data_IF_561288683987
#
_entry.id   IF_561288683987
#
_cell.length_a   1.000
_cell.length_b   1.000
_cell.length_c   1.000
_cell.angle_alpha   90.00
_cell.angle_beta   90.00
_cell.angle_gamma   90.00
#
_symmetry.space_group_name_H-M   'P 1'
#
loop_
_entity.id
_entity.type
_entity.pdbx_description
1 polymer ?
#
# COMPACT_ATOMS: atom_id res chain seq x y z
N UNK A 1 2.94 -51.20 -38.40
CA UNK A 1 2.30 -50.76 -36.58
C UNK A 1 3.59 -49.54 -36.81
N UNK A 2 3.02 -47.79 -36.92
CA UNK A 2 4.19 -47.19 -36.18
C UNK A 2 3.55 -46.44 -35.40
N UNK A 3 4.18 -46.13 -34.86
CA UNK A 3 3.98 -45.20 -33.36
C UNK A 3 4.44 -43.98 -33.84
N UNK A 4 3.88 -42.79 -33.67
CA UNK A 4 4.05 -41.67 -34.13
C UNK A 4 4.26 -40.97 -33.06
N UNK A 5 5.91 -40.48 -32.01
CA UNK A 5 5.67 -39.51 -31.04
C UNK A 5 5.44 -38.38 -31.08
N UNK A 6 4.45 -37.70 -30.57
CA UNK A 6 4.34 -36.18 -30.64
C UNK A 6 5.48 -35.89 -29.84
N UNK A 7 6.79 -34.94 -30.17
CA UNK A 7 7.41 -34.02 -28.92
C UNK A 7 6.90 -33.13 -28.59
N UNK A 8 6.25 -32.23 -27.84
CA UNK A 8 5.93 -31.46 -27.35
C UNK A 8 6.97 -30.40 -27.10
N UNK A 9 6.59 -29.14 -28.00
CA UNK A 9 7.38 -27.74 -27.81
C UNK A 9 7.27 -27.23 -26.41
N UNK A 10 8.55 -26.53 -25.92
CA UNK A 10 9.14 -25.98 -24.88
C UNK A 10 8.16 -24.69 -24.80
N UNK A 11 7.65 -24.51 -23.58
CA UNK A 11 7.18 -22.70 -23.66
C UNK A 11 7.96 -21.46 -23.75
N UNK A 12 7.87 -20.62 -23.65
CA UNK A 12 8.41 -19.53 -24.13
C UNK A 12 9.14 -19.25 -22.57
N UNK A 13 10.07 -19.27 -22.63
CA UNK A 13 10.47 -18.71 -21.16
C UNK A 13 10.02 -17.17 -20.82
N UNK A 14 10.07 -16.51 -20.00
CA UNK A 14 9.75 -15.29 -19.29
C UNK A 14 10.57 -14.57 -19.06
N UNK A 15 11.44 -13.98 -20.09
CA UNK A 15 12.59 -13.28 -19.33
C UNK A 15 12.17 -11.96 -18.72
N UNK A 16 12.39 -11.96 -17.60
CA UNK A 16 12.43 -11.00 -16.19
C UNK A 16 13.54 -9.62 -16.67
N UNK A 17 12.44 -8.51 -17.26
CA UNK A 17 13.64 -7.46 -17.79
C UNK A 17 14.21 -7.01 -16.32
N UNK A 18 15.59 -7.22 -16.51
CA UNK A 18 16.34 -6.14 -15.26
C UNK A 18 16.76 -5.05 -15.61
N UNK A 19 15.61 -3.95 -15.76
CA UNK A 19 15.84 -2.64 -15.97
C UNK A 19 16.63 -2.12 -15.00
N UNK A 20 17.44 -2.45 -15.38
CA UNK A 20 18.60 -0.99 -14.94
C UNK A 20 18.51 0.83 -15.18
N UNK A 21 18.28 1.33 -13.91
CA UNK A 21 17.67 2.39 -14.46
C UNK A 21 19.06 3.12 -15.49
N UNK A 22 19.20 3.50 -16.55
CA UNK A 22 19.93 4.25 -17.33
C UNK A 22 20.99 5.27 -16.62
N UNK A 23 21.84 5.32 -16.15
CA UNK A 23 22.94 6.31 -15.42
C UNK A 23 22.41 7.57 -15.82
N UNK A 24 21.74 8.79 -14.95
CA UNK A 24 21.95 9.92 -15.54
C UNK A 24 23.03 10.53 -15.49
N UNK A 25 23.46 11.57 -16.90
CA UNK A 25 24.64 12.04 -16.39
C UNK A 25 24.65 13.08 -15.36
N UNK A 26 25.80 13.28 -14.26
CA UNK A 26 25.63 13.79 -12.98
C UNK A 26 24.58 15.07 -13.20
N UNK A 27 24.22 16.28 -12.98
CA UNK A 27 23.55 17.22 -12.85
C UNK A 27 24.44 17.89 -11.67
N UNK A 28 24.87 18.82 -11.96
CA UNK A 28 25.94 19.60 -10.89
C UNK A 28 25.22 19.89 -9.78
N UNK A 29 25.97 19.53 -8.32
CA UNK A 29 25.97 19.30 -7.00
C UNK A 29 25.03 20.79 -6.59
N UNK A 30 24.12 20.87 -6.07
CA UNK A 30 23.81 21.60 -5.05
C UNK A 30 23.23 21.66 -3.99
N UNK A 31 24.21 20.81 -3.21
CA UNK A 31 24.10 19.44 -2.35
C UNK A 31 24.66 20.90 -1.12
N UNK A 32 23.55 20.37 -0.08
CA UNK A 32 23.94 21.57 1.33
C UNK A 32 24.84 20.60 1.95
N UNK A 33 25.70 19.54 1.43
CA UNK A 33 27.07 19.34 2.46
C UNK A 33 28.21 20.04 1.66
N UNK A 34 29.00 20.92 2.59
CA UNK A 34 30.06 21.50 2.07
C UNK A 34 31.30 20.25 1.25
N UNK A 35 31.77 20.57 0.56
CA UNK A 35 32.85 20.06 -0.38
C UNK A 35 33.90 19.98 0.18
N UNK A 36 33.92 20.12 1.90
CA UNK A 36 35.01 19.34 2.75
C UNK A 36 34.19 18.19 3.59
N UNK A 37 33.09 18.14 3.57
CA UNK A 37 32.18 17.13 4.65
C UNK A 37 33.06 15.78 3.93
N UNK A 38 32.98 14.41 4.92
CA UNK A 38 33.33 13.23 4.93
C UNK A 38 32.64 12.62 3.61
N UNK A 39 33.29 11.77 2.88
CA UNK A 39 32.96 11.16 1.76
C UNK A 39 31.56 10.27 2.31
N UNK A 40 31.70 9.58 3.06
CA UNK A 40 30.20 8.45 3.54
C UNK A 40 29.34 9.93 4.13
N UNK A 41 29.54 11.04 4.02
CA UNK A 41 28.49 12.30 4.50
C UNK A 41 27.55 12.95 3.21
N UNK A 42 29.05 13.02 2.61
CA UNK A 42 28.51 13.86 0.88
C UNK A 42 27.19 11.75 0.41
N UNK A 43 27.98 11.00 0.63
CA UNK A 43 27.27 9.83 -0.45
C UNK A 43 25.80 9.66 0.35
N UNK A 44 25.66 10.21 1.72
CA UNK A 44 23.95 9.59 2.21
C UNK A 44 23.34 10.88 1.71
N UNK A 45 23.71 12.28 1.77
CA UNK A 45 23.05 13.38 1.24
C UNK A 45 22.68 13.27 -0.43
N UNK A 46 23.87 13.11 -1.33
CA UNK A 46 23.19 12.86 -2.65
C UNK A 46 22.32 11.66 -2.62
N UNK A 47 22.39 10.10 -1.97
CA UNK A 47 21.79 9.73 -2.20
C UNK A 47 20.24 9.59 -1.55
N UNK A 48 20.07 10.49 -0.55
CA UNK A 48 18.30 11.12 -0.34
C UNK A 48 18.17 12.30 -0.97
N UNK A 49 18.66 12.59 -1.43
CA UNK A 49 18.41 13.73 -2.56
C UNK A 49 17.84 13.14 -3.90
N UNK A 50 18.37 12.23 -4.09
CA UNK A 50 18.36 11.37 -5.53
C UNK A 50 16.90 10.74 -5.02
N UNK A 51 16.65 9.86 -3.74
CA UNK A 51 15.59 9.15 -3.28
C UNK A 51 14.30 10.27 -2.58
N UNK A 52 14.65 11.68 -2.80
CA UNK A 52 13.48 12.53 -2.62
C UNK A 52 13.12 13.14 -4.38
N UNK A 53 13.92 13.20 -5.70
CA UNK A 53 14.15 13.40 -6.56
C UNK A 53 13.12 12.38 -7.71
N UNK A 54 13.27 10.94 -7.09
CA UNK A 54 12.48 10.02 -7.72
C UNK A 54 10.78 9.97 -6.86
N UNK A 55 11.12 10.64 -5.76
CA UNK A 55 9.96 10.43 -4.98
C UNK A 55 9.84 8.70 -4.33
N UNK A 56 10.95 8.64 -3.80
CA UNK A 56 11.20 6.75 -3.62
C UNK A 56 10.61 6.55 -1.89
N UNK A 57 9.71 5.58 -1.66
CA UNK A 57 9.23 5.42 -0.53
C UNK A 57 10.36 4.82 0.48
N UNK A 58 11.48 3.99 -0.06
CA UNK A 58 12.43 3.32 0.95
C UNK A 58 13.87 3.12 -0.17
N UNK A 59 14.72 3.64 1.18
CA UNK A 59 16.18 3.42 0.70
C UNK A 59 16.48 2.13 1.30
N UNK A 60 17.45 1.15 0.39
CA UNK A 60 17.80 -0.07 0.57
C UNK A 60 19.20 -0.08 0.78
N UNK A 61 20.10 -0.18 1.83
CA UNK A 61 21.72 -0.77 2.00
C UNK A 61 21.89 -2.04 2.05
N UNK A 62 22.07 -2.29 1.73
CA UNK A 62 22.65 -4.23 1.34
C UNK A 62 23.99 -4.27 0.80
N UNK A 63 24.32 -4.90 2.55
CA UNK A 63 25.94 -5.85 2.62
C UNK A 63 25.58 -7.01 1.11
N UNK A 64 26.62 -7.13 0.73
CA UNK A 64 27.32 -8.41 -0.04
C UNK A 64 28.14 -8.96 0.46
N UNK A 65 28.76 -10.40 -0.35
CA UNK A 65 29.96 -11.02 -0.31
C UNK A 65 31.44 -10.34 -1.11
N UNK A 66 30.81 -9.38 -2.20
CA UNK A 66 31.57 -8.68 -2.38
C UNK A 66 31.05 -7.08 -2.47
N UNK A 67 31.36 -6.26 -1.60
CA UNK A 67 31.05 -5.35 -1.72
C UNK A 67 29.74 -4.56 -1.14
N UNK A 68 29.20 -3.45 -1.79
CA UNK A 68 27.05 -3.41 -1.18
C UNK A 68 26.60 -2.31 -2.23
N UNK A 69 25.36 -2.33 -1.62
CA UNK A 69 24.62 -2.02 -3.12
C UNK A 69 23.95 -1.06 -2.52
N UNK A 70 23.04 -0.06 -3.30
CA UNK A 70 21.61 0.74 -2.70
C UNK A 70 20.78 1.12 -3.79
N UNK A 71 19.59 0.54 -3.24
CA UNK A 71 18.98 0.38 -3.96
C UNK A 71 17.26 1.52 -4.01
N UNK A 72 16.55 2.12 -4.02
CA UNK A 72 15.59 2.83 -4.00
C UNK A 72 14.00 1.71 -4.50
N UNK A 73 13.40 1.95 -3.55
CA UNK A 73 11.60 1.73 -4.29
C UNK A 73 11.19 2.92 -4.53
N UNK A 74 10.64 2.84 -5.82
CA UNK A 74 9.77 3.90 -6.83
C UNK A 74 8.77 3.26 -7.24
N UNK A 75 7.83 3.64 -6.63
CA UNK A 75 6.01 3.37 -7.14
C UNK A 75 5.95 1.83 -6.75
N UNK A 76 6.85 1.15 -5.91
CA UNK A 76 6.22 -0.17 -5.29
C UNK A 76 7.24 -0.89 -5.50
N UNK A 77 8.26 -0.90 -6.82
CA UNK A 77 9.62 -1.51 -7.35
C UNK A 77 10.71 -1.02 -7.02
N UNK A 78 11.69 -2.06 -6.78
CA UNK A 78 13.01 -1.94 -6.30
C UNK A 78 13.63 -1.55 -7.47
N UNK A 79 14.75 -0.27 -7.79
CA UNK A 79 15.77 0.03 -8.79
C UNK A 79 17.25 0.38 -8.13
N UNK A 80 17.92 -0.66 -8.62
CA UNK A 80 19.59 -0.45 -7.94
C UNK A 80 19.93 1.16 -8.82
N UNK A 81 20.29 2.07 -7.56
CA UNK A 81 20.78 3.25 -7.50
C UNK A 81 22.53 3.41 -7.56
N UNK A 82 22.80 2.52 -6.98
CA UNK A 82 24.84 2.42 -7.19
C UNK A 82 25.29 1.20 -6.52
N UNK A 83 26.36 1.25 -6.78
CA UNK A 83 27.35 0.69 -5.96
C UNK A 83 28.86 1.43 -5.39
N UNK A 84 28.34 1.78 -4.43
CA UNK A 84 29.67 2.40 -3.79
C UNK A 84 30.75 2.01 -3.50
N UNK A 85 32.33 2.17 -3.03
CA UNK A 85 33.22 1.86 -2.72
C UNK A 85 33.25 0.79 -1.41
N UNK A 86 33.48 -0.21 -1.61
CA UNK A 86 33.51 -1.27 -0.28
C UNK A 86 33.85 -0.58 1.27
N UNK A 87 35.10 0.28 0.89
CA UNK A 87 35.36 0.99 2.00
C UNK A 87 34.37 2.64 2.83
N UNK A 88 33.65 2.55 2.16
CA UNK A 88 32.59 3.33 2.61
C UNK A 88 31.54 2.90 3.16
N UNK A 89 31.38 1.67 3.20
CA UNK A 89 30.32 1.02 3.64
C UNK A 89 29.98 1.41 5.25
N UNK A 90 31.00 0.75 6.00
CA UNK A 90 30.77 1.17 7.52
C UNK A 90 30.85 2.71 7.96
N UNK A 91 31.54 3.38 7.37
CA UNK A 91 31.74 5.02 7.27
C UNK A 91 30.01 5.20 7.42
N UNK A 92 29.24 5.24 6.05
CA UNK A 92 27.56 5.42 5.65
C UNK A 92 26.91 4.89 6.77
N UNK A 93 26.79 3.72 7.06
CA UNK A 93 26.38 2.50 8.16
C UNK A 93 26.38 3.31 9.39
N UNK A 94 27.64 3.78 10.27
CA UNK A 94 27.80 4.24 11.24
C UNK A 94 26.45 5.65 11.15
N UNK A 95 27.55 6.50 10.10
CA UNK A 95 26.51 7.67 9.95
C UNK A 95 25.38 8.19 10.40
N UNK A 96 24.18 7.03 9.43
CA UNK A 96 23.01 6.76 9.20
C UNK A 96 22.77 6.31 10.84
N UNK A 97 23.16 5.46 11.67
CA UNK A 97 22.89 5.28 12.92
C UNK A 97 22.89 6.44 13.88
N UNK A 98 24.04 7.03 13.91
CA UNK A 98 24.32 8.44 14.62
C UNK A 98 22.98 9.24 14.45
N UNK A 99 22.46 9.48 12.91
CA UNK A 99 21.40 10.38 12.94
C UNK A 99 20.02 9.72 12.96
N UNK A 100 20.23 8.50 13.36
CA UNK A 100 19.19 7.73 13.85
C UNK A 100 19.00 7.90 15.31
N UNK A 101 19.56 7.83 16.06
CA UNK A 101 20.09 7.92 17.49
C UNK A 101 19.86 6.33 17.87
N UNK A 102 20.71 5.56 16.89
CA UNK A 102 20.85 3.95 17.33
C UNK A 102 22.23 3.71 18.04
N UNK A 103 22.32 2.56 18.54
CA UNK A 103 23.52 2.43 19.33
C UNK A 103 24.41 1.49 17.90
N UNK A 104 25.39 2.16 17.87
CA UNK A 104 26.93 1.91 16.79
C UNK A 104 27.65 0.92 17.16
N UNK A 105 27.78 1.09 18.36
CA UNK A 105 28.81 -0.39 18.85
C UNK A 105 27.72 -1.75 18.75
N UNK A 106 26.21 -1.60 18.82
CA UNK A 106 26.11 -3.10 18.77
C UNK A 106 25.05 -2.78 17.45
N UNK A 107 25.81 -4.10 16.83
CA UNK A 107 25.41 -4.84 15.00
C UNK A 107 25.06 -6.18 15.06
N UNK A 108 24.79 -6.77 16.28
CA UNK A 108 24.65 -7.84 16.30
C UNK A 108 22.82 -8.52 16.73
N UNK A 109 21.89 -7.51 17.14
CA UNK A 109 20.87 -7.20 17.08
C UNK A 109 19.97 -6.29 16.01
N UNK A 110 19.14 -6.34 15.89
CA UNK A 110 17.99 -5.58 14.97
C UNK A 110 17.92 -4.20 15.67
N UNK A 111 18.01 -2.76 14.94
CA UNK A 111 17.33 -1.92 15.60
C UNK A 111 16.55 -1.01 15.23
N UNK A 112 15.68 -0.51 15.76
CA UNK A 112 14.69 1.03 15.06
C UNK A 112 15.51 2.01 15.42
N UNK A 113 15.04 3.96 14.31
CA UNK A 113 15.80 4.60 14.43
C UNK A 113 14.73 5.65 13.81
N UNK A 114 15.12 7.05 14.29
CA UNK A 114 14.16 7.52 13.30
C UNK A 114 15.51 8.73 12.55
N UNK A 115 15.02 9.04 11.76
CA UNK A 115 15.64 9.97 10.97
C UNK A 115 15.23 11.40 10.28
N UNK A 116 15.21 12.58 10.68
CA UNK A 116 14.60 13.83 10.38
C UNK A 116 16.52 14.73 9.03
N UNK A 117 15.87 15.12 8.02
CA UNK A 117 16.64 15.73 7.81
C UNK A 117 16.25 16.73 6.15
N UNK A 118 17.08 17.76 6.42
CA UNK A 118 16.46 19.10 5.25
C UNK A 118 17.49 18.20 3.79
N UNK A 119 17.02 17.86 3.20
CA UNK A 119 16.81 17.21 1.47
C UNK A 119 17.17 18.40 0.57
N UNK A 120 16.63 18.73 0.05
CA UNK A 120 16.52 19.98 -1.01
C UNK A 120 15.73 21.20 -0.93
N UNK A 121 16.12 22.40 -1.13
CA UNK A 121 15.53 23.11 -1.36
C UNK A 121 14.57 23.88 -0.02
N UNK A 122 15.35 23.27 1.20
CA UNK A 122 14.38 23.55 2.85
C UNK A 122 13.46 22.27 2.94
N UNK A 123 12.97 21.37 1.94
CA UNK A 123 12.35 20.40 2.77
C UNK A 123 12.73 19.33 3.28
N UNK A 124 12.01 19.45 4.37
CA UNK A 124 12.24 18.38 5.52
C UNK A 124 11.80 17.00 5.45
N UNK A 125 12.57 16.32 5.23
CA UNK A 125 12.20 14.65 5.33
C UNK A 125 12.16 13.73 6.41
N UNK A 126 10.97 13.12 6.66
CA UNK A 126 11.36 12.12 8.25
C UNK A 126 11.23 10.98 7.70
N UNK A 127 12.17 9.90 8.24
CA UNK A 127 12.73 8.17 8.03
C UNK A 127 13.14 7.25 9.46
N UNK A 128 11.83 6.25 8.52
CA UNK A 128 11.82 5.66 9.87
C UNK A 128 13.10 4.47 9.42
N UNK A 129 14.06 4.26 10.51
CA UNK A 129 15.17 3.24 10.10
C UNK A 129 15.36 2.25 10.65
N UNK A 130 15.24 0.85 9.96
CA UNK A 130 15.62 -0.16 10.61
C UNK A 130 17.30 -0.79 10.17
N UNK A 131 17.83 -1.46 11.31
CA UNK A 131 18.88 -1.78 10.70
C UNK A 131 18.81 -3.70 11.02
N UNK A 132 19.09 -4.62 10.26
CA UNK A 132 19.57 -5.99 11.02
C UNK A 132 20.79 -6.31 10.32
N UNK A 133 21.34 -7.11 11.37
CA UNK A 133 22.89 -8.06 11.01
C UNK A 133 22.02 -9.06 9.63
N UNK A 134 23.40 -8.99 8.95
CA UNK A 134 22.83 -10.14 7.65
C UNK A 134 24.34 -10.31 8.11
N UNK A 135 24.51 -11.83 7.50
CA UNK A 135 25.95 -12.63 6.98
C UNK A 135 27.12 -11.65 6.22
N UNK A 136 26.70 -10.20 5.77
CA UNK A 136 28.30 -9.75 5.42
C UNK A 136 27.51 -8.48 5.62
N UNK A 137 27.24 -7.96 6.90
CA UNK A 137 27.07 -6.95 7.21
C UNK A 137 25.59 -6.62 7.84
N UNK A 138 25.56 -5.25 8.70
CA UNK A 138 24.28 -4.76 8.63
C UNK A 138 23.69 -4.05 7.65
N UNK A 139 22.48 -5.04 7.22
CA UNK A 139 21.32 -4.17 6.26
C UNK A 139 20.82 -3.33 6.88
N UNK A 140 20.46 -2.02 6.06
CA UNK A 140 19.84 -0.78 6.66
C UNK A 140 18.76 -0.43 5.47
N UNK A 141 17.43 -0.39 6.29
CA UNK A 141 16.46 0.45 5.28
C UNK A 141 16.09 1.32 5.74
N UNK A 142 15.76 2.75 4.86
CA UNK A 142 15.21 3.73 5.25
C UNK A 142 13.83 3.87 4.48
N UNK A 143 12.88 3.88 5.54
CA UNK A 143 11.36 4.10 4.75
C UNK A 143 11.10 5.56 5.06
N UNK A 144 10.58 6.64 4.25
CA UNK A 144 10.65 8.02 4.25
C UNK A 144 8.93 7.75 5.35
N UNK A 145 9.09 8.59 5.41
CA UNK A 145 7.11 9.23 6.44
C UNK A 145 6.65 10.18 5.57
N UNK A 146 5.84 9.64 4.40
CA UNK A 146 5.02 10.61 3.83
C UNK A 146 4.08 11.93 4.53
N UNK A 147 4.08 12.88 3.79
CA UNK A 147 3.37 14.06 4.77
C UNK A 147 2.13 13.36 3.69
N UNK A 148 0.75 13.65 4.61
CA UNK A 148 -0.76 13.90 3.96
C UNK A 148 -0.85 14.70 2.86
N UNK A 149 -1.09 13.98 1.99
CA UNK A 149 -1.16 14.83 0.44
C UNK A 149 -1.93 16.32 1.00
N UNK A 150 -2.01 17.38 0.24
CA UNK A 150 -2.86 18.68 0.98
C UNK A 150 -4.00 17.78 0.16
N UNK A 151 -4.19 17.11 -1.03
CA UNK A 151 -5.53 16.81 -1.41
C UNK A 151 -6.28 15.87 -1.46
N UNK A 152 -6.20 15.21 -0.10
CA UNK A 152 -6.57 14.24 -0.05
C UNK A 152 -8.12 14.06 0.25
N UNK A 153 -8.50 13.35 -1.01
CA UNK A 153 -10.06 12.76 -1.26
C UNK A 153 -10.59 12.63 -1.56
N UNK A 154 -11.44 11.94 -1.45
CA UNK A 154 -12.24 10.26 -1.95
C UNK A 154 -11.80 10.33 -3.85
N UNK A 155 -11.78 11.54 -4.11
CA UNK A 155 -11.56 11.37 -5.67
C UNK A 155 -10.59 10.72 -5.99
N UNK A 156 -8.87 11.19 -4.74
CA UNK A 156 -7.85 10.91 -5.13
C UNK A 156 -7.43 9.72 -5.03
N UNK A 157 -8.35 8.85 -4.13
CA UNK A 157 -8.14 7.49 -3.58
C UNK A 157 -8.47 6.69 -5.27
N UNK A 158 -8.82 7.15 -6.28
CA UNK A 158 -9.36 6.25 -7.86
C UNK A 158 -10.14 5.85 -7.29
N UNK A 159 -11.20 5.69 -6.63
CA UNK A 159 -12.67 5.56 -6.58
C UNK A 159 -13.49 6.14 -7.91
N UNK A 160 -14.18 4.31 -8.70
CA UNK A 160 -15.21 5.25 -9.74
C UNK A 160 -16.47 6.08 -9.41
N UNK A 161 -17.02 6.73 -9.89
CA UNK A 161 -18.06 7.69 -9.46
C UNK A 161 -18.67 6.80 -8.37
N UNK A 162 -19.96 5.97 -8.90
CA UNK A 162 -20.64 4.86 -8.19
C UNK A 162 -20.00 4.30 -7.19
N UNK A 163 -18.74 3.55 -6.81
CA UNK A 163 -18.12 3.69 -5.53
C UNK A 163 -17.58 4.34 -4.61
N UNK A 164 -17.68 5.48 -5.09
CA UNK A 164 -17.50 6.78 -4.92
C UNK A 164 -18.39 7.39 -3.35
N UNK A 165 -19.82 7.32 -4.23
CA UNK A 165 -21.13 7.69 -3.13
C UNK A 165 -21.21 6.69 -2.56
N UNK A 166 -20.99 5.20 -3.30
CA UNK A 166 -21.20 4.20 -1.42
C UNK A 166 -20.13 4.63 -0.16
N UNK A 167 -19.03 4.61 -0.74
CA UNK A 167 -18.24 5.02 0.14
C UNK A 167 -18.50 6.00 1.05
N UNK A 168 -18.68 7.61 0.50
CA UNK A 168 -19.26 8.27 1.01
C UNK A 168 -20.49 8.13 2.19
N UNK A 169 -21.33 7.82 1.27
CA UNK A 169 -22.82 7.42 2.25
C UNK A 169 -22.49 6.31 3.71
N UNK A 170 -21.64 5.29 3.24
CA UNK A 170 -21.46 4.37 4.20
C UNK A 170 -20.49 4.99 5.31
N UNK A 171 -19.34 6.00 5.50
CA UNK A 171 -18.57 6.54 6.24
C UNK A 171 -19.78 7.73 7.31
N UNK A 172 -20.78 8.49 6.47
CA UNK A 172 -21.07 9.26 6.96
C UNK A 172 -22.29 8.42 8.11
N UNK A 173 -22.53 7.24 7.65
CA UNK A 173 -23.46 6.49 8.85
C UNK A 173 -22.89 6.65 10.00
N UNK A 174 -24.54 6.86 10.92
CA UNK A 174 -24.13 6.96 12.12
C UNK A 174 -23.43 6.14 13.24
N UNK A 175 -23.38 4.96 12.66
CA UNK A 175 -22.89 3.18 13.59
C UNK A 175 -22.39 2.78 12.40
N UNK A 176 -21.65 1.44 13.08
CA UNK A 176 -21.41 0.68 12.09
C UNK A 176 -19.91 0.01 11.58
N UNK A 177 -19.50 -1.03 11.16
CA UNK A 177 -18.08 -1.27 11.02
C UNK A 177 -18.14 -0.77 9.09
N UNK A 178 -16.92 -0.06 9.09
CA UNK A 178 -16.28 0.23 7.67
C UNK A 178 -15.04 -0.75 7.82
N UNK A 179 -14.71 -1.21 6.31
CA UNK A 179 -13.37 -2.20 6.64
C UNK A 179 -12.61 -1.91 5.02
N UNK A 180 -11.29 -1.68 5.39
CA UNK A 180 -10.64 -1.75 4.22
C UNK A 180 -9.76 -2.94 3.67
N UNK A 181 -9.40 -3.43 3.40
CA UNK A 181 -8.77 -4.40 2.46
C UNK A 181 -7.98 -4.61 2.06
N UNK A 182 -6.88 -5.30 1.95
CA UNK A 182 -5.70 -5.71 0.90
C UNK A 182 -4.44 -5.86 1.70
N UNK A 183 -3.26 -6.59 0.46
CA UNK A 183 -1.94 -6.71 1.19
C UNK A 183 -1.18 -5.70 1.53
N UNK A 184 -0.14 -5.57 2.38
CA UNK A 184 0.65 -4.33 2.42
C UNK A 184 1.13 -3.81 1.38
N UNK A 185 1.21 -2.73 1.47
CA UNK A 185 1.28 -1.47 0.55
C UNK A 185 0.29 -1.39 -0.57
N UNK A 186 -1.20 -1.47 -0.52
CA UNK A 186 -2.24 -1.70 -0.82
C UNK A 186 -2.77 -0.32 -0.64
N UNK A 187 -2.56 0.86 0.02
CA UNK A 187 -2.89 2.31 0.44
C UNK A 187 -3.64 2.23 1.55
N UNK A 188 -4.41 1.00 2.20
CA UNK A 188 -5.73 1.15 3.46
C UNK A 188 -5.33 1.68 4.36
N UNK A 189 -4.39 2.58 4.97
CA UNK A 189 -3.82 3.69 5.62
C UNK A 189 -4.58 4.80 4.93
N UNK A 190 -3.76 5.13 4.04
CA UNK A 190 -4.01 6.45 3.34
C UNK A 190 -5.91 6.43 3.13
N UNK A 191 -6.37 5.37 3.03
CA UNK A 191 -8.09 5.34 2.78
C UNK A 191 -8.72 5.54 3.74
N UNK A 192 -8.36 5.16 5.09
CA UNK A 192 -8.61 5.31 6.00
C UNK A 192 -8.27 6.67 7.00
N UNK A 193 -7.28 7.36 6.49
CA UNK A 193 -7.04 8.87 6.93
C UNK A 193 -7.32 9.95 5.94
N UNK A 194 -7.99 9.78 4.58
CA UNK A 194 -8.97 9.97 4.19
C UNK A 194 -10.27 10.10 4.77
N UNK A 195 -11.33 8.97 5.01
CA UNK A 195 -12.37 8.77 5.73
C UNK A 195 -12.17 9.85 7.07
N UNK A 196 -10.98 9.61 7.97
CA UNK A 196 -11.18 10.09 9.10
C UNK A 196 -11.25 11.71 8.54
N UNK A 197 -10.17 12.30 7.49
CA UNK A 197 -10.06 13.61 7.41
C UNK A 197 -11.32 14.44 7.10
N UNK A 198 -12.63 13.47 6.22
CA UNK A 198 -13.71 13.73 5.91
C UNK A 198 -14.82 13.83 7.01
N UNK A 199 -13.93 13.35 7.92
CA UNK A 199 -15.36 12.83 9.12
C UNK A 199 -14.90 13.83 10.34
N UNK A 200 -13.78 14.76 10.22
CA UNK A 200 -12.82 15.45 11.21
C UNK A 200 -13.52 16.86 11.37
N UNK A 201 -14.82 16.97 12.17
CA UNK A 201 -15.81 18.07 12.75
C UNK A 201 -15.19 18.32 13.70
N UNK A 202 -15.39 20.01 14.22
CA UNK A 202 -15.44 20.52 15.75
C UNK A 202 -16.64 19.66 16.80
N UNK A 203 -17.95 18.86 16.16
CA UNK A 203 -18.52 18.34 16.66
C UNK A 203 -18.39 17.26 16.90
N UNK A 204 -17.09 16.42 16.74
CA UNK A 204 -17.09 15.20 16.50
C UNK A 204 -15.66 14.53 17.67
N UNK A 205 -15.76 13.52 17.97
CA UNK A 205 -14.55 13.06 18.76
C UNK A 205 -14.10 11.84 17.57
N UNK A 206 -13.19 12.50 17.18
CA UNK A 206 -12.08 11.17 16.37
C UNK A 206 -11.47 10.28 17.30
N UNK A 207 -11.14 9.04 17.10
CA UNK A 207 -10.35 8.38 18.00
C UNK A 207 -9.32 7.69 17.00
N UNK A 208 -7.96 6.95 16.99
CA UNK A 208 -7.12 5.98 16.34
C UNK A 208 -6.62 5.41 17.17
N UNK A 209 -6.65 4.01 17.17
CA UNK A 209 -5.26 3.26 17.28
C UNK A 209 -4.50 2.67 15.92
N UNK A 210 -3.03 2.77 16.33
CA UNK A 210 -2.22 2.42 15.17
C UNK A 210 -0.75 1.64 15.47
N UNK A 211 0.03 1.16 15.07
CA UNK A 211 0.90 0.18 15.41
C UNK A 211 2.00 0.59 14.07
N UNK A 212 3.04 1.52 14.68
CA UNK A 212 2.27 3.16 15.26
C UNK A 212 1.87 3.68 14.20
N UNK A 213 1.44 5.07 14.55
CA UNK A 213 0.71 6.22 13.50
C UNK A 213 1.76 6.86 13.25
N UNK A 214 1.52 6.41 11.72
CA UNK A 214 2.22 6.96 10.65
C UNK A 214 2.79 8.61 10.45
N UNK A 215 1.60 9.10 10.20
CA UNK A 215 1.00 10.63 10.23
C UNK A 215 0.42 11.18 11.10
N UNK A 216 0.58 12.13 11.57
CA UNK A 216 -0.25 12.74 12.78
C UNK A 216 -0.98 13.55 12.05
N UNK A 217 -2.50 13.46 12.61
CA UNK A 217 -3.76 14.21 12.19
C UNK A 217 -4.24 14.99 12.48
N UNK A 218 -4.16 16.43 12.50
CA UNK A 218 -4.76 17.77 13.81
C UNK A 218 -6.58 17.29 13.35
N UNK A 219 -6.93 17.21 15.12
CA UNK A 219 -8.13 17.13 15.80
C UNK A 219 -8.67 15.81 15.84
N UNK A 220 -7.84 14.85 15.65
CA UNK A 220 -7.91 13.75 15.90
C UNK A 220 -7.14 13.06 17.06
N UNK A 221 -7.86 12.32 17.97
CA UNK A 221 -6.67 11.53 19.60
C UNK A 221 -6.34 10.39 18.69
N UNK A 222 -5.31 10.10 18.56
CA UNK A 222 -4.53 9.36 18.03
C UNK A 222 -3.51 8.59 19.08
N UNK A 223 -3.61 7.33 19.33
CA UNK A 223 -2.68 6.33 20.15
C UNK A 223 -1.82 5.35 19.26
N UNK A 224 -1.01 5.52 19.87
CA UNK A 224 0.33 4.48 19.09
C UNK A 224 0.49 2.88 20.12
N UNK A 225 0.15 1.80 19.80
CA UNK A 225 0.09 0.54 20.91
C UNK A 225 1.60 0.16 21.06
N UNK A 226 1.75 0.34 22.48
CA UNK A 226 3.01 -0.45 23.16
C UNK A 226 2.68 -1.46 23.94
N UNK A 227 2.89 -2.65 22.86
CA UNK A 227 2.74 -3.88 23.67
C UNK A 227 3.49 -4.36 24.59
N UNK A 228 4.79 -4.08 24.68
CA UNK A 228 5.47 -3.66 26.07
C UNK A 228 5.11 -3.43 27.23
N UNK A 229 4.11 -2.45 26.83
CA UNK A 229 3.26 -1.70 28.27
C UNK A 229 1.77 -2.28 28.79
N UNK A 230 1.54 -3.22 27.58
CA UNK A 230 0.59 -3.64 28.07
C UNK A 230 -0.93 -2.96 26.94
N UNK A 231 -0.12 -1.89 26.35
CA UNK A 231 -1.17 -1.05 25.58
C UNK A 231 -1.57 -1.40 23.87
N UNK A 232 -2.20 -2.56 23.82
CA UNK A 232 -2.58 -3.60 22.67
C UNK A 232 -3.81 -2.49 22.22
N UNK A 233 -4.11 -3.07 20.99
CA UNK A 233 -5.37 -2.48 20.25
C UNK A 233 -7.07 -3.03 20.92
N UNK A 234 -7.05 -3.90 21.27
CA UNK A 234 -7.91 -4.73 22.09
C UNK A 234 -8.53 -3.07 23.64
N UNK A 235 -6.80 -3.52 24.43
CA UNK A 235 -7.17 -2.16 25.19
C UNK A 235 -6.96 -0.96 25.03
N UNK A 236 -6.83 -0.21 23.98
CA UNK A 236 -7.12 1.29 23.90
C UNK A 236 -8.33 1.29 23.12
N UNK A 237 -9.18 0.17 22.51
CA UNK A 237 -10.64 0.44 21.80
C UNK A 237 -11.76 0.22 22.87
N UNK A 238 -10.94 -0.65 24.42
CA UNK A 238 -11.71 -0.31 25.40
C UNK A 238 -12.05 0.88 26.00
N UNK A 239 -10.35 1.52 26.04
CA UNK A 239 -10.68 2.58 27.01
C UNK A 239 -11.05 3.26 25.98
N UNK A 240 -11.33 3.62 24.67
CA UNK A 240 -12.23 4.64 23.56
C UNK A 240 -13.51 4.67 24.10
N UNK A 241 -14.18 3.48 24.03
CA UNK A 241 -15.96 3.36 24.70
C UNK A 241 -16.19 3.81 25.60
N UNK A 242 -14.70 4.39 26.39
CA UNK A 242 -15.07 5.35 28.02
C UNK A 242 -14.95 6.71 27.60
N UNK A 243 -14.78 7.12 26.25
CA UNK A 243 -14.12 8.68 25.71
C UNK A 243 -14.92 9.30 25.03
N UNK A 244 -16.48 8.82 24.80
CA UNK A 244 -16.82 9.39 24.37
C UNK A 244 -16.88 9.38 22.93
N UNK A 245 -16.77 8.66 22.40
CA UNK A 245 -16.06 8.42 20.56
C UNK A 245 -17.38 8.75 19.66
N UNK A 246 -17.49 9.49 18.61
CA UNK A 246 -18.57 9.11 17.77
C UNK A 246 -17.52 8.11 16.79
N UNK A 247 -16.27 8.59 15.97
CA UNK A 247 -15.72 7.24 15.00
C UNK A 247 -14.31 6.85 15.87
N UNK A 248 -14.14 5.97 15.21
CA UNK A 248 -13.39 5.18 16.15
C UNK A 248 -12.49 4.84 14.88
N UNK A 249 -11.00 4.23 15.00
CA UNK A 249 -10.37 3.94 13.65
C UNK A 249 -9.28 2.88 14.20
N UNK A 250 -9.59 1.48 14.19
CA UNK A 250 -8.70 0.48 14.53
C UNK A 250 -7.18 0.48 12.93
N UNK A 251 -6.54 0.28 13.33
CA UNK A 251 -5.43 -0.05 12.34
C UNK A 251 -5.66 -1.18 11.69
N UNK A 252 -5.73 -2.00 12.29
CA UNK A 252 -6.47 -3.08 12.06
C UNK A 252 -6.94 -4.47 12.85
N UNK A 253 -7.24 -5.43 12.80
CA UNK A 253 -8.17 -6.17 13.44
C UNK A 253 -7.14 -7.53 12.65
N UNK A 254 -6.53 -8.44 14.11
CA UNK A 254 -5.69 -9.69 13.66
C UNK A 254 -5.80 -10.74 14.99
N UNK A 255 -6.75 -10.64 15.69
CA UNK A 255 -7.55 -11.73 16.65
C UNK A 255 -8.96 -11.01 17.31
N UNK A 256 -9.25 -12.42 17.50
CA UNK A 256 -10.46 -12.39 18.09
C UNK A 256 -11.18 -11.14 19.25
N UNK A 257 -10.19 -10.72 19.96
CA UNK A 257 -10.46 -9.95 21.06
C UNK A 257 -10.60 -8.50 20.41
N UNK A 258 -9.34 -8.29 19.57
CA UNK A 258 -9.67 -6.78 18.92
C UNK A 258 -11.47 -6.52 17.88
N UNK A 259 -11.32 -7.99 16.96
CA UNK A 259 -12.70 -7.60 16.34
C UNK A 259 -14.19 -8.08 17.80
N UNK A 260 -14.03 -8.76 18.59
CA UNK A 260 -15.09 -8.39 19.37
C UNK A 260 -15.57 -6.90 19.57
N UNK A 261 -14.70 -6.54 20.35
CA UNK A 261 -14.36 -5.18 20.43
C UNK A 261 -15.09 -4.26 19.60
N UNK A 262 -14.25 -4.49 18.25
CA UNK A 262 -14.62 -3.58 17.16
C UNK A 262 -16.02 -3.36 17.26
N UNK A 263 -16.53 -4.86 16.57
CA UNK A 263 -17.84 -5.35 16.38
C UNK A 263 -18.71 -4.73 17.18
N UNK A 264 -18.58 -5.11 18.47
CA UNK A 264 -19.93 -4.41 19.65
C UNK A 264 -20.00 -2.61 19.50
N UNK A 265 -18.67 -2.05 19.51
CA UNK A 265 -18.97 -0.55 19.27
C UNK A 265 -19.24 -0.09 17.96
N UNK A 266 -19.38 -0.80 17.08
CA UNK A 266 -19.98 -0.65 15.52
C UNK A 266 -21.49 -1.08 15.87
N UNK A 267 -21.98 -2.04 16.76
CA UNK A 267 -23.38 -2.22 17.01
C UNK A 267 -24.18 -1.36 18.22
N UNK A 268 -23.07 -0.43 19.01
CA UNK A 268 -23.53 0.35 20.44
C UNK A 268 -23.34 1.95 19.97
N UNK A 269 -23.31 2.11 18.67
CA UNK A 269 -23.78 3.99 18.28
C UNK A 269 -22.25 4.20 17.40
N UNK A 270 -21.53 3.57 17.54
CA UNK A 270 -19.96 4.32 16.75
C UNK A 270 -19.78 3.97 15.73
N UNK A 271 -18.98 4.69 14.74
CA UNK A 271 -19.32 4.12 13.42
C UNK A 271 -16.99 3.93 13.81
N UNK A 272 -16.90 2.53 13.47
CA UNK A 272 -16.14 1.72 13.25
C UNK A 272 -15.48 0.94 12.33
N UNK A 273 -14.01 2.09 11.60
CA UNK A 273 -13.11 2.11 10.78
C UNK A 273 -12.22 0.89 11.14
N UNK A 274 -11.79 0.03 10.70
CA UNK A 274 -10.98 -0.45 10.23
C UNK A 274 -9.63 -1.38 8.79
N UNK A 275 -9.62 -2.48 9.63
CA UNK A 275 -8.33 -2.68 7.88
C UNK A 275 -8.34 -4.30 8.40
N UNK A 276 -8.30 -5.20 7.25
CA UNK A 276 -7.80 -6.33 7.37
C UNK A 276 -7.04 -7.04 6.15
N UNK A 277 -6.08 -7.94 6.41
CA UNK A 277 -5.22 -8.26 4.85
C UNK A 277 -6.10 -10.14 4.47
N UNK A 278 -6.52 -9.35 3.79
CA UNK A 278 -7.64 -10.23 2.89
C UNK A 278 -7.24 -9.77 1.29
N UNK A 279 -7.26 -10.95 0.31
CA UNK A 279 -7.24 -10.13 -0.81
C UNK A 279 -8.65 -9.97 -1.90
N UNK A 280 -9.75 -9.97 -1.34
CA UNK A 280 -11.12 -9.38 -1.91
C UNK A 280 -11.90 -9.20 -0.65
N UNK A 281 -12.92 -8.72 -0.98
CA UNK A 281 -14.04 -8.08 -0.37
C UNK A 281 -14.70 -9.16 0.51
N UNK A 282 -15.22 -10.72 -0.16
CA UNK A 282 -15.47 -11.29 0.52
C UNK A 282 -14.86 -12.11 1.46
N UNK A 283 -13.65 -12.69 0.99
CA UNK A 283 -13.00 -12.98 1.93
C UNK A 283 -12.68 -12.54 3.33
N UNK A 284 -12.98 -11.25 3.12
CA UNK A 284 -12.92 -10.25 4.92
C UNK A 284 -13.92 -10.84 6.02
N UNK A 285 -15.23 -11.57 4.87
CA UNK A 285 -16.19 -11.46 5.58
C UNK A 285 -15.58 -13.04 6.67
N UNK A 286 -15.01 -13.79 5.42
CA UNK A 286 -15.38 -15.21 6.05
C UNK A 286 -13.79 -15.05 7.30
N UNK A 287 -13.19 -14.39 6.92
CA UNK A 287 -11.50 -14.29 8.06
C UNK A 287 -11.99 -13.76 9.61
N UNK A 288 -13.12 -12.61 9.14
CA UNK A 288 -13.76 -11.97 10.53
C UNK A 288 -14.16 -13.43 11.24
N UNK A 289 -15.01 -14.28 10.79
CA UNK A 289 -16.05 -15.82 10.88
C UNK A 289 -14.66 -16.28 11.81
N UNK A 290 -14.07 -16.46 10.85
CA UNK A 290 -12.60 -17.56 11.00
C UNK A 290 -11.64 -17.58 12.18
N UNK A 291 -11.61 -15.50 12.75
CA UNK A 291 -11.12 -15.07 13.86
C UNK A 291 -12.14 -15.26 14.91
N UNK A 292 -13.21 -15.73 15.00
CA UNK A 292 -14.45 -15.92 16.17
C UNK A 292 -15.16 -15.02 16.14
N UNK A 293 -16.03 -14.02 14.88
CA UNK A 293 -16.77 -13.20 14.86
C UNK A 293 -17.91 -14.14 14.72
N UNK A 294 -18.84 -14.03 16.15
CA UNK A 294 -19.95 -14.59 15.59
C UNK A 294 -21.34 -13.95 14.45
N UNK A 295 -21.29 -14.69 12.94
CA UNK A 295 -21.88 -13.94 11.91
C UNK A 295 -23.06 -13.43 12.50
N UNK A 296 -23.81 -13.63 13.39
CA UNK A 296 -25.10 -12.30 13.56
C UNK A 296 -24.52 -11.05 13.56
N UNK A 297 -23.04 -11.10 14.91
CA UNK A 297 -23.42 -9.45 15.39
C UNK A 297 -22.47 -9.31 14.40
N UNK A 298 -21.61 -9.56 13.36
CA UNK A 298 -20.93 -9.69 12.02
C UNK A 298 -21.74 -9.14 11.19
N UNK A 299 -23.00 -9.44 10.96
CA UNK A 299 -24.24 -9.50 9.94
C UNK A 299 -25.05 -8.06 10.50
N UNK A 300 -24.98 -7.63 11.36
CA UNK A 300 -25.81 -6.72 12.53
C UNK A 300 -24.84 -5.34 12.11
N UNK A 301 -23.28 -5.33 12.10
CA UNK A 301 -22.68 -4.35 12.32
C UNK A 301 -21.94 -3.91 11.14
N UNK A 302 -21.97 -4.67 9.97
CA UNK A 302 -20.77 -4.53 8.85
C UNK A 302 -21.88 -3.71 8.02
N UNK A 303 -20.97 -2.27 7.18
CA UNK A 303 -21.77 -1.93 6.66
C UNK A 303 -21.31 -2.06 4.46
N UNK A 304 -19.85 -1.90 5.12
CA UNK A 304 -18.93 -1.61 3.77
C UNK A 304 -17.44 -2.53 4.00
N UNK A 305 -17.48 -3.15 2.69
CA UNK A 305 -16.12 -4.09 3.03
C UNK A 305 -15.53 -3.50 1.43
N UNK A 306 -14.20 -2.78 1.44
CA UNK A 306 -13.63 -2.40 0.52
C UNK A 306 -12.35 -2.68 0.32
N UNK A 307 -12.14 -3.39 -0.80
CA UNK A 307 -10.99 -4.58 -1.28
C UNK A 307 -9.98 -3.76 -2.15
N UNK A 308 -8.59 -3.32 -2.20
CA UNK A 308 -8.07 -2.13 -2.29
C UNK A 308 -6.74 -2.66 -2.84
N UNK A 309 -5.98 -2.41 -4.15
CA UNK A 309 -4.70 -2.77 -5.26
C UNK A 309 -4.30 -1.38 -5.06
N UNK A 310 -2.96 -1.15 -5.46
CA UNK A 310 -2.60 0.33 -6.20
C UNK A 310 -1.82 -0.77 -7.31
N UNK A 311 -1.83 0.44 -8.83
CA UNK A 311 -1.27 0.16 -9.87
C UNK A 311 -0.18 0.75 -9.93
N UNK A 312 0.54 1.41 -10.88
CA UNK A 312 1.31 2.20 -11.58
C UNK A 312 0.54 2.98 -12.24
N UNK A 313 0.69 4.12 -12.53
CA UNK A 313 -0.02 5.28 -13.43
C UNK A 313 1.29 5.05 -14.65
N UNK A 314 0.63 5.13 -15.70
CA UNK A 314 1.34 5.30 -17.05
C UNK A 314 1.93 6.60 -17.12
N UNK A 315 3.06 7.08 -17.81
CA UNK A 315 3.87 8.30 -17.83
C UNK A 315 2.71 8.83 -18.85
N UNK A 316 1.85 9.82 -18.53
CA UNK A 316 1.64 10.50 -19.27
C UNK A 316 2.16 11.15 -20.54
N UNK A 317 3.26 11.65 -20.72
CA UNK A 317 3.96 12.31 -21.04
C UNK A 317 4.93 11.13 -22.53
N UNK A 318 5.23 9.83 -22.18
CA UNK A 318 5.71 8.93 -23.09
C UNK A 318 4.88 7.55 -23.27
N UNK A 319 3.18 7.54 -22.35
CA UNK A 319 2.87 6.06 -22.86
C UNK A 319 2.77 5.99 -24.41
N UNK A 320 2.59 4.96 -24.74
CA UNK A 320 2.24 4.77 -26.44
C UNK A 320 1.09 3.54 -26.44
N UNK A 321 0.10 3.71 -27.46
CA UNK A 321 -0.72 2.82 -27.93
C UNK A 321 -0.38 1.64 -28.21
N UNK A 322 -0.25 0.39 -28.24
CA UNK A 322 -0.47 -0.60 -28.25
C UNK A 322 -1.51 -1.63 -29.22
N UNK A 323 -0.69 -2.97 -29.49
CA UNK A 323 -2.09 -3.55 -30.22
C UNK A 323 -2.07 -4.98 -28.79
N UNK A 324 -2.52 -5.22 -28.46
CA UNK A 324 -2.82 -6.29 -27.86
C UNK A 324 -3.22 -7.85 -28.68
N UNK A 325 -3.07 -8.64 -28.09
CA UNK A 325 -3.98 -9.78 -29.15
C UNK A 325 -5.29 -10.28 -28.60
N UNK A 326 -6.00 -10.71 -29.43
CA UNK A 326 -7.36 -10.66 -29.26
C UNK A 326 -7.74 -12.02 -27.80
N UNK A 327 -7.07 -12.48 -27.97
CA UNK A 327 -6.38 -14.13 -27.50
C UNK A 327 -5.92 -13.88 -25.83
N UNK A 328 -5.04 -12.83 -25.70
CA UNK A 328 -4.70 -12.27 -24.83
C UNK A 328 -5.29 -11.45 -23.49
N UNK A 329 -6.37 -10.44 -24.49
CA UNK A 329 -7.33 -9.98 -23.79
C UNK A 329 -8.43 -10.81 -23.13
N UNK A 330 -9.16 -11.98 -23.98
CA UNK A 330 -9.84 -12.91 -23.59
C UNK A 330 -8.97 -13.54 -22.65
N UNK A 331 -8.00 -13.58 -22.31
CA UNK A 331 -7.75 -14.38 -20.94
C UNK A 331 -6.89 -13.55 -19.86
N UNK A 332 -6.97 -12.22 -19.83
CA UNK A 332 -7.36 -11.43 -19.03
C UNK A 332 -9.17 -11.23 -18.72
N UNK A 333 -10.12 -12.16 -19.47
CA UNK A 333 -11.10 -11.77 -18.59
C UNK A 333 -11.76 -11.04 -19.40
N UNK A 334 -11.88 -10.25 -20.80
CA UNK A 334 -12.17 -9.09 -21.53
C UNK A 334 -13.50 -9.88 -22.48
N UNK A 335 -14.66 -9.90 -22.47
CA UNK A 335 -15.92 -10.10 -23.78
C UNK A 335 -15.75 -9.66 -24.79
N UNK A 336 -15.87 -10.71 -25.89
CA UNK A 336 -16.07 -9.94 -27.09
C UNK A 336 -16.79 -8.34 -27.79
N UNK A 337 -17.59 -8.15 -26.82
CA UNK A 337 -18.38 -7.07 -26.84
C UNK A 337 -17.32 -5.63 -26.06
N UNK A 338 -16.27 -5.88 -25.49
CA UNK A 338 -15.59 -4.60 -24.81
C UNK A 338 -14.26 -4.93 -25.52
N UNK A 339 -14.05 -5.81 -26.20
CA UNK A 339 -12.44 -5.85 -27.42
C UNK A 339 -12.76 -4.82 -28.51
N UNK A 340 -14.37 -4.75 -29.02
CA UNK A 340 -14.76 -4.15 -30.12
C UNK A 340 -14.04 -2.31 -29.88
N UNK A 341 -13.80 -1.41 -28.57
CA UNK A 341 -13.47 -0.68 -28.12
C UNK A 341 -12.87 -0.54 -27.61
N UNK A 342 -11.11 -1.67 -27.47
CA UNK A 342 -10.33 -2.33 -26.80
C UNK A 342 -9.26 -1.02 -27.17
N UNK A 343 -8.42 -0.41 -26.40
CA UNK A 343 -7.44 0.39 -26.95
C UNK A 343 -6.40 0.22 -25.30
N UNK A 344 -5.58 -0.43 -25.66
CA UNK A 344 -4.22 -0.49 -24.72
C UNK A 344 -3.25 0.34 -25.01
N UNK A 345 -2.54 0.29 -23.60
CA UNK A 345 -1.40 1.58 -23.44
C UNK A 345 -0.43 0.75 -22.90
N UNK A 346 1.08 1.03 -23.89
CA UNK A 346 2.23 0.36 -22.71
C UNK A 346 3.32 1.85 -22.09
N UNK A 347 4.09 0.90 -21.16
CA UNK A 347 4.87 2.20 -20.76
C UNK A 347 5.87 2.47 -22.09
N UNK A 348 6.85 3.57 -21.98
CA UNK A 348 7.60 4.12 -23.26
C UNK A 348 8.80 4.41 -21.99
N UNK A 349 9.36 5.76 -21.33
CA UNK A 349 10.27 6.02 -21.23
C UNK A 349 10.77 6.97 -21.78
N UNK A 350 10.63 8.13 -20.64
CA UNK A 350 11.54 9.50 -21.06
C UNK A 350 11.43 10.16 -19.66
N UNK A 351 12.64 11.25 -19.61
CA UNK A 351 12.94 11.92 -18.80
C UNK A 351 12.06 12.64 -17.73
N UNK A 352 10.58 12.61 -17.91
CA UNK A 352 9.65 12.85 -16.78
C UNK A 352 9.09 12.02 -15.90
N UNK A 353 9.74 10.44 -16.31
CA UNK A 353 9.86 9.10 -15.79
C UNK A 353 10.75 9.06 -15.51
N UNK A 354 12.17 9.53 -15.34
CA UNK A 354 13.08 8.76 -15.51
C UNK A 354 13.74 7.27 -16.11
N UNK A 355 12.90 7.21 -17.59
CA UNK A 355 13.19 6.23 -17.92
C UNK A 355 11.96 4.80 -17.47
N UNK A 356 11.33 5.01 -16.62
CA UNK A 356 10.74 4.51 -16.17
C UNK A 356 9.48 3.94 -16.76
N UNK A 357 9.12 4.89 -17.39
CA UNK A 357 7.49 4.89 -18.37
C UNK A 357 5.90 4.82 -17.36
N UNK A 358 6.34 4.58 -16.21
CA UNK A 358 5.61 4.89 -15.03
C UNK A 358 5.66 6.06 -14.28
N UNK A 359 4.76 6.64 -13.61
CA UNK A 359 4.87 7.89 -12.48
C UNK A 359 3.45 7.69 -11.68
N UNK A 360 3.67 7.45 -10.11
CA UNK A 360 2.65 7.59 -9.35
C UNK A 360 1.87 6.30 -9.61
N UNK A 361 0.94 6.14 -8.53
CA UNK A 361 0.25 5.07 -8.39
C UNK A 361 -1.14 5.50 -8.64
N UNK A 362 -2.27 4.57 -8.74
CA UNK A 362 -3.56 4.90 -8.28
C UNK A 362 -4.00 3.78 -7.76
N UNK A 363 -5.65 3.93 -6.76
CA UNK A 363 -6.10 2.38 -6.21
C UNK A 363 -7.10 1.75 -7.09
N UNK A 364 -7.16 0.67 -7.56
CA UNK A 364 -8.35 -0.08 -7.60
C UNK A 364 -8.87 -0.54 -6.80
N UNK A 365 -10.19 -0.27 -6.91
CA UNK A 365 -11.18 -1.14 -5.11
C UNK A 365 -12.08 -2.00 -6.14
N UNK A 366 -12.90 -3.10 -5.43
CA UNK A 366 -13.66 -3.68 -5.08
C UNK A 366 -14.64 -2.68 -3.82
N UNK A 367 -15.98 -2.42 -4.34
CA UNK A 367 -16.37 -2.29 -2.76
C UNK A 367 -17.71 -2.28 -2.97
N UNK A 368 -17.75 -2.95 -2.02
CA UNK A 368 -19.08 -3.97 -1.76
C UNK A 368 -19.82 -3.47 -0.01
N UNK A 369 -20.97 -2.66 -0.84
CA UNK A 369 -22.02 -2.87 0.32
C UNK A 369 -22.54 -3.76 0.62
N UNK A 370 -23.03 -3.78 2.14
CA UNK A 370 -23.50 -5.01 2.69
C UNK A 370 -25.17 -4.84 2.81
N UNK A 371 -25.85 -5.62 1.43
CA UNK A 371 -27.21 -5.43 1.75
C UNK A 371 -28.05 -6.18 2.82
N UNK A 372 -29.14 -6.43 2.47
CA UNK A 372 -30.22 -7.31 3.32
C UNK A 372 -29.76 -8.72 3.06
N UNK A 373 -29.69 -9.08 1.52
CA UNK A 373 -29.44 -10.10 0.93
C UNK A 373 -28.11 -10.59 1.32
N UNK A 374 -26.72 -9.54 1.37
CA UNK A 374 -25.82 -10.57 2.44
C UNK A 374 -25.64 -10.90 3.29
N UNK A 375 -26.38 -9.88 3.95
CA UNK A 375 -26.72 -10.01 5.47
C UNK A 375 -26.75 -11.81 5.89
N UNK A 376 -27.88 -12.15 5.00
CA UNK A 376 -28.83 -13.42 5.14
C UNK A 376 -27.89 -14.33 5.24
N UNK A 377 -26.61 -14.53 3.63
CA UNK A 377 -25.19 -15.38 3.80
C UNK A 377 -24.58 -15.16 4.57
N UNK A 378 -24.80 -14.08 5.39
CA UNK A 378 -23.49 -13.75 6.36
C UNK A 378 -23.72 -14.79 7.87
N UNK A 379 -25.11 -14.55 7.99
CA UNK A 379 -25.78 -15.69 9.16
C UNK A 379 -25.98 -16.70 8.91
N UNK A 380 -26.33 -17.17 7.63
CA UNK A 380 -26.18 -18.55 7.45
C UNK A 380 -24.77 -18.97 7.14
N UNK A 381 -23.97 -18.91 7.31
CA UNK A 381 -22.47 -18.78 7.05
C UNK A 381 -22.05 -19.25 6.23
N UNK A 382 -22.82 -18.62 4.79
CA UNK A 382 -22.22 -19.20 3.34
C UNK A 382 -21.05 -18.88 3.12
N UNK A 383 -20.77 -19.53 2.14
CA UNK A 383 -19.49 -19.98 1.40
C UNK A 383 -18.51 -18.66 0.68
N UNK A 384 -17.44 -18.37 1.03
CA UNK A 384 -17.02 -17.14 -0.35
C UNK A 384 -17.31 -16.98 -1.34
N UNK A 385 -17.61 -17.81 -2.13
CA UNK A 385 -18.06 -17.62 -3.80
C UNK A 385 -19.40 -17.24 -3.50
N UNK A 386 -20.70 -17.80 -2.49
CA UNK A 386 -21.74 -17.74 -2.86
C UNK A 386 -21.98 -16.09 -2.48
N UNK A 387 -21.13 -15.24 -1.38
CA UNK A 387 -20.88 -13.94 -1.06
C UNK A 387 -20.39 -13.57 -2.43
N UNK A 388 -19.36 -14.13 -2.79
CA UNK A 388 -18.87 -13.16 -4.12
C UNK A 388 -19.83 -13.05 -4.96
N UNK A 389 -20.94 -14.72 -5.88
CA UNK A 389 -22.01 -13.86 -6.41
C UNK A 389 -22.96 -13.20 -6.13
N UNK A 390 -23.38 -12.99 -4.80
CA UNK A 390 -24.21 -12.10 -4.12
C UNK A 390 -23.93 -10.79 -4.58
N UNK A 391 -22.50 -10.77 -4.29
CA UNK A 391 -22.23 -8.92 -4.95
C UNK A 391 -21.90 -9.09 -6.49
N UNK A 392 -21.75 -9.89 -7.02
CA UNK A 392 -22.02 -9.97 -8.66
C UNK A 392 -23.13 -9.83 -9.03
N UNK A 393 -23.98 -10.36 -8.35
CA UNK A 393 -25.40 -10.22 -8.77
C UNK A 393 -25.91 -9.03 -8.38
N UNK A 394 -24.86 -8.04 -7.53
CA UNK A 394 -25.74 -6.71 -6.94
C UNK A 394 -25.01 -5.85 -7.75
N UNK A 395 -24.07 -6.03 -8.72
CA UNK A 395 -23.36 -5.01 -9.49
C UNK A 395 -21.98 -4.57 -8.71
N UNK A 396 -21.68 -5.44 -7.71
CA UNK A 396 -20.24 -5.12 -7.33
C UNK A 396 -18.93 -5.82 -8.65
N UNK A 397 -18.63 -4.70 -9.00
CA UNK A 397 -16.85 -5.08 -9.29
C UNK A 397 -15.68 -5.79 -8.88
N UNK A 398 -14.95 -6.53 -9.42
CA UNK A 398 -13.88 -7.45 -8.98
C UNK A 398 -12.76 -6.44 -9.10
N UNK A 399 -11.59 -6.29 -8.27
CA UNK A 399 -10.85 -5.69 -8.30
C UNK A 399 -10.05 -6.22 -10.20
N UNK A 400 -9.79 -7.41 -10.49
CA UNK A 400 -9.77 -7.43 -11.74
C UNK A 400 -10.20 -6.53 -12.55
N UNK A 401 -11.92 -6.36 -12.86
CA UNK A 401 -12.74 -5.77 -13.81
C UNK A 401 -12.49 -4.11 -13.42
N UNK A 402 -12.05 -3.75 -12.10
CA UNK A 402 -11.72 -2.18 -11.84
C UNK A 402 -10.15 -1.86 -12.71
N UNK A 403 -9.17 -2.99 -12.24
CA UNK A 403 -8.14 -2.61 -12.64
C UNK A 403 -7.83 -2.72 -14.54
N UNK A 404 -8.76 -3.78 -14.98
CA UNK A 404 -8.83 -3.42 -17.14
C UNK A 404 -9.54 -2.08 -16.74
N UNK A 405 -11.01 -1.69 -16.33
CA UNK A 405 -11.68 -0.32 -16.53
C UNK A 405 -10.31 0.95 -16.70
N UNK A 406 -9.04 0.73 -15.82
CA UNK A 406 -7.87 1.73 -15.84
C UNK A 406 -7.14 1.46 -16.80
N UNK A 407 -7.07 0.03 -17.54
CA UNK A 407 -5.99 -0.21 -18.62
C UNK A 407 -6.50 0.26 -19.66
N UNK A 408 -7.82 0.33 -20.22
CA UNK A 408 -9.01 0.47 -21.10
C UNK A 408 -8.81 2.55 -20.69
N UNK A 409 -8.74 3.04 -20.07
CA UNK A 409 -8.65 4.43 -19.82
C UNK A 409 -7.46 5.12 -20.13
N UNK A 410 -6.08 4.23 -20.27
CA UNK A 410 -5.14 4.30 -20.58
C UNK A 410 -4.25 4.70 -19.10
N UNK A 411 -4.48 4.55 -17.98
CA UNK A 411 -4.18 4.66 -16.87
C UNK A 411 -3.15 4.06 -15.90
N UNK A 412 -3.10 2.76 -16.60
CA UNK A 412 -2.38 1.37 -16.25
C UNK A 412 -2.33 0.75 -17.55
N UNK A 413 -1.01 0.15 -17.73
CA UNK A 413 -1.29 -1.13 -18.43
C UNK A 413 -2.05 -2.28 -18.08
N UNK A 414 -1.74 -3.05 -19.10
CA UNK A 414 -2.97 -4.11 -19.07
C UNK A 414 -2.09 -5.08 -18.22
N UNK A 415 -0.76 -5.05 -18.62
CA UNK A 415 0.36 -6.42 -17.65
C UNK A 415 0.10 -5.67 -16.37
N UNK A 416 0.28 -4.37 -15.56
CA UNK A 416 0.73 -4.13 -14.62
C UNK A 416 -1.28 -4.30 -13.57
N UNK A 417 -1.83 -4.42 -14.61
CA UNK A 417 -3.26 -4.51 -13.97
C UNK A 417 -3.63 -5.99 -13.41
N UNK A 418 -3.15 -6.86 -14.76
CA UNK A 418 -3.28 -8.34 -14.28
C UNK A 418 -2.49 -8.56 -13.10
N UNK A 419 -0.95 -8.06 -12.90
CA UNK A 419 -0.19 -8.77 -12.23
C UNK A 419 -0.19 -8.23 -11.13
N UNK A 420 -1.00 -7.17 -10.42
CA UNK A 420 -2.05 -6.79 -9.31
C UNK A 420 -2.80 -7.28 -8.71
N UNK A 421 -4.01 -7.80 -9.56
CA UNK A 421 -4.87 -8.91 -9.35
C UNK A 421 -4.74 -10.11 -9.50
N UNK A 422 -3.49 -10.19 -9.78
CA UNK A 422 -3.41 -11.97 -9.68
C UNK A 422 -3.38 -12.85 -8.11
N UNK A 423 -4.37 -14.07 -8.86
CA UNK A 423 -4.92 -14.14 -7.29
C UNK A 423 -3.55 -15.03 -6.75
N UNK A 424 -2.42 -14.94 -5.86
CA UNK A 424 -1.70 -16.16 -5.42
C UNK A 424 -2.33 -17.38 -4.86
#
# INVERSE_FOLDING_TARGET
MRTSSHAAAPAPSLATPTSSLASPKPAAPTSTADADSPPAVRLLADTLQEAARLNASDLHIEPMEHGWRMRLRVDGVLHELSRPPAHLRDAFVTRVKVLARMDIAERRVPQDGRLRLAVAAGRVEDYRVNSLPTLFGEKLVLRRLEALPADLSLDSLGLAPAQRDIVDRSIRAPHGLVLVTGPTGSGKTMSLYCFLQLLNAASRNLCSVEDPAEIQLAGINQVSVREKAGLTFAVALRAFLRQDPDVIMVGEIRDEETADVAVKAAQTGHLVLSTLHTNDAPAAIARLIDIGVEPYNLAAALRLVTAQRLVRRLCCACRQAAVETPASLHAAGLSDDALAHWQSYVPGGCDACHGIGFRGRVGIHQVMPVSDSMRELIVSRAGTHEIARQAHAEGVQTLRAAALARARDGTTSVAEALSATEVA
#
